data_IF_218614822503
#
_entry.id   IF_218614822503
#
_cell.length_a   1.000
_cell.length_b   1.000
_cell.length_c   1.000
_cell.angle_alpha   90.00
_cell.angle_beta   90.00
_cell.angle_gamma   90.00
#
_symmetry.space_group_name_H-M   'P 1'
#
loop_
_entity.id
_entity.type
_entity.pdbx_description
1 polymer ?
#
# COMPACT_ATOMS: atom_id res chain seq x y z
N UNK A 1 -5.92 -6.59 8.89
CA UNK A 1 -6.63 -7.52 7.93
C UNK A 1 -7.84 -6.12 7.47
N UNK A 2 -7.80 -5.56 6.41
CA UNK A 2 -9.06 -4.71 6.29
C UNK A 2 -9.97 -5.39 4.70
N UNK A 3 -11.00 -5.78 4.86
CA UNK A 3 -11.20 -6.13 3.65
C UNK A 3 -12.48 -5.20 3.18
N UNK A 4 -12.25 -4.73 1.80
CA UNK A 4 -13.34 -4.29 1.03
C UNK A 4 -13.86 -4.88 0.49
N UNK A 5 -14.82 -4.89 -0.08
CA UNK A 5 -16.36 -5.14 -0.98
C UNK A 5 -15.95 -4.14 -2.32
N UNK A 6 -15.96 -4.83 -3.28
CA UNK A 6 -16.43 -3.87 -4.94
C UNK A 6 -17.25 -4.79 -5.22
N UNK A 7 -18.51 -4.02 -5.44
CA UNK A 7 -19.53 -4.75 -6.42
C UNK A 7 -20.00 -4.09 -7.26
N UNK A 8 -20.83 -4.24 -8.36
CA UNK A 8 -21.50 -3.41 -9.59
C UNK A 8 -23.53 -4.01 -8.76
N UNK A 9 -24.02 -3.03 -8.79
CA UNK A 9 -25.88 -3.38 -8.31
C UNK A 9 -26.78 -3.85 -9.75
N UNK A 10 -27.63 -3.59 -9.16
CA UNK A 10 -28.52 -4.13 -10.58
C UNK A 10 -28.88 -2.86 -11.35
N UNK A 11 -28.58 -1.45 -10.54
CA UNK A 11 -28.83 -0.29 -11.62
C UNK A 11 -27.38 0.46 -11.87
N UNK A 12 -26.56 -0.82 -11.86
CA UNK A 12 -24.93 -0.65 -12.79
C UNK A 12 -23.89 0.60 -11.64
N UNK A 13 -24.08 0.69 -10.88
CA UNK A 13 -24.01 1.71 -9.65
C UNK A 13 -22.69 0.37 -8.58
N UNK A 14 -21.38 1.19 -8.97
CA UNK A 14 -20.26 0.42 -8.49
C UNK A 14 -20.18 0.90 -7.06
N UNK A 15 -19.87 0.33 -5.70
CA UNK A 15 -20.22 0.11 -4.37
C UNK A 15 -18.86 -0.06 -4.44
N UNK A 16 -18.29 0.46 -3.35
CA UNK A 16 -17.47 0.56 -2.14
C UNK A 16 -17.42 0.36 -0.65
N UNK A 17 -17.09 -0.80 -0.05
CA UNK A 17 -17.95 -1.00 1.29
C UNK A 17 -16.90 -1.65 2.00
N UNK A 18 -16.11 -1.34 3.09
CA UNK A 18 -15.35 -2.21 4.12
C UNK A 18 -16.23 -3.02 5.00
N UNK A 19 -16.06 -3.93 4.84
CA UNK A 19 -16.96 -5.23 5.28
C UNK A 19 -16.96 -5.98 6.57
N UNK A 20 -14.92 -5.78 6.72
CA UNK A 20 -14.58 -6.46 8.39
C UNK A 20 -13.08 -5.25 8.10
N UNK A 21 -13.11 -5.10 9.60
CA UNK A 21 -11.72 -4.35 10.03
C UNK A 21 -11.55 -4.83 11.34
N UNK A 22 -10.42 -5.79 11.49
CA UNK A 22 -10.16 -6.61 12.51
C UNK A 22 -8.04 -7.19 12.61
N UNK A 23 -7.69 -6.69 13.53
CA UNK A 23 -6.14 -7.15 13.93
C UNK A 23 -6.05 -8.77 14.11
N UNK A 24 -5.22 -9.34 13.04
CA UNK A 24 -5.02 -10.50 13.36
C UNK A 24 -3.51 -10.37 13.73
N UNK A 25 -3.09 -11.60 14.84
CA UNK A 25 -2.18 -11.60 15.14
C UNK A 25 -0.98 -12.85 14.47
N UNK A 26 -1.43 -13.64 14.23
CA UNK A 26 -1.85 -14.30 12.52
C UNK A 26 -0.69 -13.50 11.51
N UNK A 27 0.40 -14.32 11.07
CA UNK A 27 1.22 -13.97 10.02
C UNK A 27 1.34 -15.56 9.03
N UNK A 28 0.59 -16.48 9.06
CA UNK A 28 0.41 -17.41 8.28
C UNK A 28 -0.91 -17.47 7.46
N UNK A 29 -0.42 -17.67 6.13
CA UNK A 29 -1.34 -17.44 5.10
C UNK A 29 -2.90 -18.62 5.49
N UNK A 30 -2.63 -19.14 5.76
CA UNK A 30 -3.70 -20.50 6.17
C UNK A 30 -5.26 -19.61 7.41
N UNK A 31 -4.17 -18.91 8.00
CA UNK A 31 -5.25 -18.35 8.98
C UNK A 31 -5.69 -17.28 8.48
N UNK A 32 -4.92 -16.10 7.48
CA UNK A 32 -5.21 -14.97 6.67
C UNK A 32 -6.75 -15.48 6.11
N UNK A 33 -6.03 -16.64 5.20
CA UNK A 33 -7.31 -17.05 4.23
C UNK A 33 -8.82 -17.12 5.10
N UNK A 34 -8.33 -18.17 6.45
CA UNK A 34 -9.92 -18.55 7.29
C UNK A 34 -10.29 -17.30 7.45
N UNK A 35 -9.60 -16.61 7.77
CA UNK A 35 -10.44 -15.23 8.69
C UNK A 35 -10.88 -14.15 7.23
N UNK A 36 -10.46 -14.70 5.94
CA UNK A 36 -11.05 -14.33 4.63
C UNK A 36 -12.34 -14.84 4.04
N UNK A 37 -11.70 -16.08 4.32
CA UNK A 37 -13.43 -16.94 4.19
C UNK A 37 -14.84 -17.03 4.88
N UNK A 38 -13.98 -16.69 6.25
CA UNK A 38 -15.36 -16.43 7.25
C UNK A 38 -15.98 -14.92 7.37
N UNK A 39 -15.34 -14.17 6.85
CA UNK A 39 -15.91 -12.79 6.08
C UNK A 39 -16.66 -12.64 5.20
N UNK A 40 -16.53 -13.77 4.15
CA UNK A 40 -17.22 -13.87 2.85
C UNK A 40 -18.45 -14.62 3.40
N UNK A 41 -18.50 -15.57 4.18
CA UNK A 41 -19.58 -16.21 4.65
C UNK A 41 -20.67 -15.52 5.43
N UNK A 42 -19.64 -15.08 6.36
CA UNK A 42 -20.76 -14.03 7.36
C UNK A 42 -21.80 -13.19 6.77
N UNK A 43 -21.34 -12.78 5.46
CA UNK A 43 -22.14 -11.53 4.88
C UNK A 43 -23.15 -13.01 3.66
N UNK A 44 -23.12 -13.79 4.34
CA UNK A 44 -24.30 -14.82 3.06
C UNK A 44 -23.60 -14.96 1.77
N UNK A 45 -22.19 -14.53 1.49
CA UNK A 45 -21.84 -14.81 0.01
C UNK A 45 -21.18 -16.08 0.03
N UNK A 46 -21.37 -16.53 -1.26
CA UNK A 46 -20.71 -17.72 -1.45
C UNK A 46 -19.72 -17.72 -2.76
N UNK A 47 -20.04 -16.67 -3.72
CA UNK A 47 -19.66 -16.49 -4.99
C UNK A 47 -18.61 -15.14 -4.96
N UNK A 48 -17.50 -15.43 -5.17
CA UNK A 48 -16.06 -14.36 -5.50
C UNK A 48 -15.77 -14.49 -6.53
N UNK A 49 -16.00 -13.24 -7.51
CA UNK A 49 -14.76 -13.50 -8.46
C UNK A 49 -13.40 -13.19 -8.61
N UNK A 50 -13.12 -12.32 -7.78
CA UNK A 50 -11.86 -11.65 -7.83
C UNK A 50 -11.00 -11.32 -6.27
N UNK A 51 -9.95 -11.30 -5.74
CA UNK A 51 -9.32 -10.83 -4.57
C UNK A 51 -8.00 -10.50 -5.27
N UNK A 52 -7.92 -8.99 -4.86
CA UNK A 52 -6.72 -8.22 -4.76
C UNK A 52 -6.26 -8.00 -3.64
N UNK A 53 -4.75 -8.77 -3.51
CA UNK A 53 -3.74 -8.56 -2.80
C UNK A 53 -2.37 -8.30 -2.90
N UNK A 54 -2.09 -7.46 -1.29
CA UNK A 54 -0.67 -7.29 -1.85
C UNK A 54 0.79 -8.39 -2.18
N UNK A 55 1.69 -8.10 -2.69
CA UNK A 55 2.56 -9.17 -3.07
C UNK A 55 3.39 -9.85 -2.56
N UNK A 56 2.71 -10.49 -1.41
CA UNK A 56 3.51 -11.14 -0.36
C UNK A 56 3.34 -12.78 -0.36
N UNK A 57 4.55 -13.14 -0.24
CA UNK A 57 4.31 -14.83 -0.03
C UNK A 57 3.39 -15.52 0.47
N UNK A 58 2.80 -14.98 1.16
CA UNK A 58 1.68 -15.62 2.21
C UNK A 58 0.58 -15.53 1.78
N UNK A 59 0.25 -14.07 1.11
CA UNK A 59 -1.03 -14.32 0.01
C UNK A 59 -0.90 -14.85 -0.96
N UNK A 60 0.13 -15.38 -1.35
CA UNK A 60 -0.34 -17.03 -2.34
C UNK A 60 -1.17 -18.14 -1.57
N UNK A 61 -0.50 -18.27 -0.30
CA UNK A 61 -0.85 -19.36 0.48
C UNK A 61 -2.32 -19.26 0.71
N UNK A 62 -2.83 -17.92 1.11
CA UNK A 62 -4.29 -17.33 1.31
C UNK A 62 -5.14 -17.47 0.69
N UNK A 63 -4.82 -17.54 -1.04
CA UNK A 63 -5.48 -17.56 -2.13
C UNK A 63 -5.41 -19.34 -2.03
N UNK A 64 -4.21 -20.15 -2.40
CA UNK A 64 -4.33 -21.51 -2.55
C UNK A 64 -5.39 -22.02 -1.32
N UNK A 65 -5.32 -21.68 -0.10
CA UNK A 65 -6.93 -21.99 0.62
C UNK A 65 -7.98 -21.98 0.34
N UNK A 66 -8.05 -20.27 -0.04
CA UNK A 66 -9.89 -20.22 -1.08
C UNK A 66 -10.30 -20.43 -1.73
N UNK A 67 -9.11 -21.08 -3.17
CA UNK A 67 -9.56 -21.91 -4.17
C UNK A 67 -10.04 -23.04 -3.40
N UNK A 68 -9.80 -23.59 -2.73
CA UNK A 68 -9.71 -25.13 -2.06
C UNK A 68 -11.70 -25.06 -1.44
N UNK A 69 -11.54 -23.84 -0.85
CA UNK A 69 -13.08 -23.70 -0.05
C UNK A 69 -13.96 -23.14 -0.45
N UNK A 70 -13.70 -21.73 -1.48
CA UNK A 70 -15.32 -21.22 -2.15
C UNK A 70 -15.73 -22.45 -2.92
N UNK A 71 -17.06 -22.66 -3.01
CA UNK A 71 -17.92 -22.94 -4.10
C UNK A 71 -18.05 -22.17 -5.21
N UNK A 72 -17.34 -22.72 -6.95
CA UNK A 72 -17.88 -21.98 -7.39
C UNK A 72 -17.09 -20.52 -8.26
N UNK A 73 -15.87 -20.99 -8.54
CA UNK A 73 -15.39 -20.06 -9.36
C UNK A 73 -15.62 -19.47 -10.58
N UNK A 74 -15.30 -18.49 -10.60
CA UNK A 74 -15.95 -17.69 -12.16
C UNK A 74 -14.53 -18.25 -12.77
N UNK A 75 -15.09 -18.77 -14.30
CA UNK A 75 -13.81 -19.16 -15.41
C UNK A 75 -13.14 -20.09 -14.77
N UNK A 76 -13.59 -20.95 -13.59
CA UNK A 76 -12.65 -21.77 -12.98
C UNK A 76 -11.52 -21.15 -12.17
N UNK A 77 -11.54 -20.29 -11.75
CA UNK A 77 -10.65 -19.48 -10.82
C UNK A 77 -9.58 -18.48 -11.75
N UNK A 78 -10.03 -18.43 -13.15
CA UNK A 78 -8.24 -17.85 -13.94
C UNK A 78 -8.73 -16.92 -13.36
N UNK A 79 -9.64 -15.53 -12.86
CA UNK A 79 -9.54 -14.07 -12.39
C UNK A 79 -9.28 -14.20 -11.06
N UNK A 80 -9.32 -15.30 -10.66
CA UNK A 80 -9.54 -15.44 -8.72
C UNK A 80 -8.22 -14.39 -8.03
N UNK A 81 -7.16 -14.59 -8.08
CA UNK A 81 -5.96 -13.77 -7.68
C UNK A 81 -5.34 -12.48 -9.18
N UNK A 82 -5.47 -11.40 -8.23
CA UNK A 82 -4.73 -10.12 -8.92
C UNK A 82 -4.21 -9.52 -7.73
N UNK A 83 -2.74 -9.43 -8.15
CA UNK A 83 -1.96 -8.22 -7.33
C UNK A 83 -1.91 -7.19 -7.36
N UNK A 84 -2.01 -6.57 -6.36
CA UNK A 84 -1.59 -4.64 -6.15
C UNK A 84 -1.15 -4.16 -6.88
N UNK A 85 -1.81 -3.25 -7.99
CA UNK A 85 -1.07 -2.42 -8.88
C UNK A 85 -0.22 -1.27 -8.55
N UNK A 86 -0.32 -1.10 -7.86
CA UNK A 86 0.06 0.16 -6.39
C UNK A 86 1.28 -0.76 -5.94
N UNK A 87 1.15 -1.74 -5.67
CA UNK A 87 2.92 -2.16 -5.64
C UNK A 87 3.22 -2.89 -6.29
N UNK A 88 2.79 -3.22 -7.57
CA UNK A 88 3.74 -3.63 -8.17
C UNK A 88 4.72 -2.48 -8.99
N UNK A 89 3.79 -1.17 -9.26
CA UNK A 89 4.38 0.24 -9.40
C UNK A 89 5.26 0.60 -8.31
N UNK A 90 5.00 0.10 -7.43
CA UNK A 90 6.24 0.66 -6.49
C UNK A 90 7.66 -0.58 -6.31
N UNK A 91 7.54 -1.28 -6.87
CA UNK A 91 8.55 -2.18 -6.76
C UNK A 91 9.32 -1.67 -8.15
N UNK A 92 8.69 -1.43 -9.66
CA UNK A 92 9.78 -0.76 -10.74
C UNK A 92 9.74 0.17 -10.24
N UNK A 93 9.47 1.39 -9.59
CA UNK A 93 9.54 2.55 -9.18
C UNK A 93 10.96 2.40 -8.51
N UNK A 94 11.17 1.32 -7.57
CA UNK A 94 12.23 1.28 -6.66
C UNK A 94 13.55 0.69 -7.41
N UNK A 95 12.94 -0.20 -8.22
CA UNK A 95 14.17 -0.86 -9.34
C UNK A 95 14.75 0.72 -10.28
N UNK A 96 14.09 0.88 -10.87
CA UNK A 96 14.44 1.85 -11.14
C UNK A 96 15.02 2.81 -10.52
N UNK A 97 15.36 3.59 -9.25
CA UNK A 97 15.73 4.72 -8.23
C UNK A 97 16.97 3.86 -8.35
N UNK A 98 17.32 2.46 -7.98
CA UNK A 98 18.44 1.31 -7.54
C UNK A 98 19.73 2.01 -8.37
N UNK A 99 19.55 2.07 -9.91
CA UNK A 99 20.74 2.76 -10.15
C UNK A 99 21.12 3.91 -10.28
N UNK A 100 20.59 5.00 -9.28
CA UNK A 100 20.61 6.44 -9.11
C UNK A 100 21.02 6.59 -6.98
N UNK A 101 21.38 5.44 -6.51
CA UNK A 101 20.94 5.13 -5.39
C UNK A 101 21.92 6.17 -4.64
N UNK A 102 22.75 6.88 -4.51
CA UNK A 102 23.79 7.45 -3.82
C UNK A 102 23.26 9.10 -3.07
N UNK A 103 23.14 9.67 -4.53
CA UNK A 103 21.96 10.60 -4.23
C UNK A 103 21.06 10.84 -3.49
N UNK A 104 19.40 10.14 -4.06
CA UNK A 104 18.45 9.57 -3.59
C UNK A 104 18.65 9.39 -2.31
N UNK A 105 19.84 8.24 -2.19
CA UNK A 105 19.67 8.27 -0.42
C UNK A 105 20.15 9.29 0.54
N UNK A 106 21.07 10.11 -0.39
CA UNK A 106 21.54 11.49 0.75
C UNK A 106 20.52 12.30 1.35
N UNK A 107 19.55 12.72 0.07
CA UNK A 107 18.42 13.52 0.44
C UNK A 107 17.68 12.58 1.09
N UNK A 108 17.20 11.49 1.10
CA UNK A 108 16.30 10.72 1.77
C UNK A 108 16.76 10.73 3.64
N UNK A 109 18.23 10.69 2.89
CA UNK A 109 18.52 10.43 5.15
C UNK A 109 18.69 11.65 5.68
N UNK A 110 18.73 12.79 4.68
CA UNK A 110 18.85 14.28 5.70
C UNK A 110 17.36 14.65 5.39
N UNK A 111 16.62 14.42 4.93
CA UNK A 111 15.15 14.61 5.13
C UNK A 111 14.50 14.06 6.53
N UNK A 112 14.80 12.72 6.58
CA UNK A 112 14.42 11.85 7.74
C UNK A 112 15.36 12.03 8.64
N UNK A 113 16.37 12.71 8.87
CA UNK A 113 17.32 13.34 9.84
C UNK A 113 16.28 14.76 10.06
N UNK A 114 15.87 15.72 9.42
CA UNK A 114 15.31 16.83 9.64
C UNK A 114 14.31 16.89 10.31
N UNK A 115 13.23 15.51 9.78
CA UNK A 115 11.96 15.21 10.38
C UNK A 115 11.91 14.51 11.41
N UNK A 116 13.17 13.66 12.08
CA UNK A 116 12.95 13.04 13.50
C UNK A 116 12.94 13.82 14.33
N UNK A 117 12.63 15.21 14.81
CA UNK A 117 12.03 15.49 15.63
C UNK A 117 11.50 17.14 15.61
N UNK A 118 10.42 17.60 16.49
CA UNK A 118 9.92 19.04 16.60
C UNK A 118 11.16 20.10 16.02
N UNK A 119 12.00 19.79 17.22
CA UNK A 119 13.17 20.88 17.27
C UNK A 119 13.97 20.61 16.30
N UNK A 120 14.19 19.70 15.05
CA UNK A 120 14.99 19.71 14.34
C UNK A 120 14.60 20.71 13.50
N UNK A 121 12.76 20.29 12.72
CA UNK A 121 12.23 20.80 12.31
C UNK A 121 12.42 22.39 12.59
N UNK A 122 12.43 22.95 13.42
CA UNK A 122 12.16 24.17 13.74
C UNK A 122 13.61 24.93 13.29
N UNK A 123 14.47 24.26 13.74
CA UNK A 123 15.95 24.12 13.17
C UNK A 123 16.41 24.54 11.68
N UNK A 124 15.74 23.88 11.25
CA UNK A 124 16.07 23.87 10.00
C UNK A 124 14.77 24.70 8.87
N UNK A 125 13.64 25.18 9.72
CA UNK A 125 13.23 25.95 8.90
C UNK A 125 13.62 27.50 9.21
N UNK A 126 14.26 27.60 10.73
CA UNK A 126 15.12 28.82 10.82
C UNK A 126 15.93 29.07 10.08
N UNK A 127 17.57 27.75 9.71
CA UNK A 127 18.23 28.05 8.68
C UNK A 127 18.03 28.38 7.14
N UNK A 128 16.43 28.00 6.89
CA UNK A 128 15.98 28.73 5.61
C UNK A 128 15.49 29.82 5.20
N UNK A 129 14.77 30.33 6.63
CA UNK A 129 14.55 31.90 6.72
C UNK A 129 15.89 32.77 7.16
N UNK A 130 16.80 32.18 7.45
CA UNK A 130 18.34 32.92 7.38
C UNK A 130 18.87 33.14 6.25
N UNK A 131 18.46 32.07 5.22
CA UNK A 131 19.50 32.00 3.88
C UNK A 131 18.44 33.04 3.40
N UNK A 132 17.52 33.64 3.42
CA UNK A 132 16.85 34.07 2.57
C UNK A 132 15.95 33.12 1.35
N UNK A 133 16.03 31.86 1.64
CA UNK A 133 15.14 30.93 1.09
C UNK A 133 13.59 30.98 1.47
N UNK A 134 12.64 30.78 0.61
CA UNK A 134 10.98 30.57 0.85
C UNK A 134 10.34 29.36 0.42
N UNK A 135 10.41 28.77 1.36
CA UNK A 135 9.74 27.10 0.96
C UNK A 135 8.25 27.23 0.54
N UNK A 136 7.99 26.40 -0.87
CA UNK A 136 6.48 26.82 -0.96
C UNK A 136 6.00 25.46 -0.36
N UNK A 137 6.46 24.43 0.10
CA UNK A 137 6.12 22.86 0.75
C UNK A 137 7.20 22.25 1.58
N UNK A 138 6.40 21.91 2.79
CA UNK A 138 7.28 21.53 3.68
C UNK A 138 8.35 20.21 3.39
N UNK A 139 9.69 19.82 3.61
CA UNK A 139 9.84 18.48 3.47
C UNK A 139 8.93 17.04 3.61
N UNK A 140 8.57 16.83 3.03
CA UNK A 140 8.04 15.13 3.24
C UNK A 140 8.86 13.81 2.87
N UNK A 141 8.33 13.04 4.28
CA UNK A 141 9.05 12.14 4.59
C UNK A 141 9.01 10.78 3.17
N UNK A 142 9.86 10.27 3.14
CA UNK A 142 10.03 8.79 2.12
C UNK A 142 8.78 7.53 2.71
N UNK A 143 7.95 7.16 1.81
CA UNK A 143 7.05 5.83 2.91
C UNK A 143 7.61 4.49 1.77
N UNK A 144 8.32 3.05 2.41
CA UNK A 144 8.81 2.54 1.43
C UNK A 144 7.46 1.91 0.71
N UNK A 145 6.84 1.88 1.18
CA UNK A 145 5.41 1.33 0.79
C UNK A 145 4.55 2.18 -0.14
N UNK A 146 4.68 3.16 -0.31
CA UNK A 146 4.11 4.11 -1.46
C UNK A 146 5.03 4.59 -2.26
N UNK A 147 4.67 3.63 -4.21
CA UNK A 147 5.18 4.33 -5.08
C UNK A 147 5.65 5.76 -5.32
N UNK A 148 5.16 6.58 -4.79
CA UNK A 148 5.01 8.06 -5.02
C UNK A 148 5.64 8.78 -3.80
N UNK A 149 6.20 8.11 -2.71
CA UNK A 149 6.73 9.10 -1.77
C UNK A 149 8.23 9.55 -1.98
N UNK A 150 9.06 8.55 -2.92
CA UNK A 150 10.29 9.27 -3.57
C UNK A 150 10.22 10.43 -3.75
N UNK A 151 9.45 10.11 -4.90
CA UNK A 151 8.95 11.63 -6.24
C UNK A 151 8.56 12.77 -5.42
N UNK A 152 7.79 12.53 -4.43
CA UNK A 152 7.56 14.07 -3.51
C UNK A 152 8.48 14.37 -2.43
N UNK A 153 9.49 13.16 -2.25
CA UNK A 153 10.12 13.87 -1.22
C UNK A 153 11.69 14.50 -1.92
N UNK A 154 11.72 14.37 -3.21
CA UNK A 154 13.06 14.66 -3.89
C UNK A 154 12.27 15.94 -5.02
N UNK A 155 10.97 15.88 -5.28
CA UNK A 155 10.15 17.00 -5.52
C UNK A 155 10.18 18.50 -4.69
N UNK A 156 10.57 18.40 -3.39
CA UNK A 156 9.93 18.95 -2.25
C UNK A 156 11.33 19.13 -1.69
N UNK A 157 12.62 18.31 -1.56
CA UNK A 157 13.66 19.06 -2.02
C UNK A 157 14.37 19.85 -2.69
N UNK A 158 13.90 19.35 -4.26
CA UNK A 158 14.33 20.51 -5.16
C UNK A 158 13.44 21.48 -5.49
N UNK A 159 12.38 21.89 -4.46
CA UNK A 159 11.28 23.51 -4.11
C UNK A 159 12.20 23.85 -3.49
N UNK A 160 12.92 23.51 -2.06
CA UNK A 160 13.77 24.21 -1.35
C UNK A 160 14.53 25.52 -2.11
#
# INVERSE_FOLDING_TARGET
MVVTAHFIDGNLILHKRIIKFREIDSHKGEDIGQELLDCIHGWGRKNVMTITLDNAATNNKAMDFQVKKLPNLYEGGKHFQFRCMDHILNLIVKYGLNYQNYHVECIQKAVQYIRLSPQRINKFKKAIKDCGLQMKKFLCGDTPTRWNSNFKLLKSAYQL
#
